data_IF_906951559687
#
_entry.id   IF_906951559687
#
_cell.length_a   1.000
_cell.length_b   1.000
_cell.length_c   1.000
_cell.angle_alpha   90.00
_cell.angle_beta   90.00
_cell.angle_gamma   90.00
#
_symmetry.space_group_name_H-M   'P 1'
#
loop_
_entity.id
_entity.type
_entity.pdbx_description
1 polymer ?
#
# COMPACT_ATOMS: atom_id res chain seq x y z
N UNK A 1 -28.06 15.05 -13.89
CA UNK A 1 -26.88 15.08 -13.98
C UNK A 1 -26.38 13.22 -13.85
N UNK A 2 -25.76 12.70 -14.93
CA UNK A 2 -25.59 11.65 -14.70
C UNK A 2 -23.67 11.54 -14.54
N UNK A 3 -23.33 11.35 -13.59
CA UNK A 3 -22.24 11.42 -12.86
C UNK A 3 -21.28 10.71 -13.58
N UNK A 4 -20.40 10.36 -14.36
CA UNK A 4 -19.69 9.35 -14.96
C UNK A 4 -19.21 8.47 -13.51
N UNK A 5 -19.51 7.66 -13.34
CA UNK A 5 -18.54 6.36 -12.06
C UNK A 5 -17.29 6.49 -12.49
N UNK A 6 -16.26 7.24 -12.28
CA UNK A 6 -15.23 6.27 -12.68
C UNK A 6 -14.70 4.97 -11.65
N UNK A 7 -14.50 4.20 -12.34
CA UNK A 7 -14.24 3.37 -11.92
C UNK A 7 -12.78 2.81 -11.56
N UNK A 8 -12.29 2.87 -10.38
CA UNK A 8 -10.36 2.51 -9.92
C UNK A 8 -10.25 1.52 -9.12
N UNK A 9 -9.02 1.33 -9.61
CA UNK A 9 -8.36 -0.33 -9.07
C UNK A 9 -7.35 -0.08 -7.94
N UNK A 10 -7.74 -0.84 -7.18
CA UNK A 10 -6.60 -0.82 -5.87
C UNK A 10 -5.83 -1.97 -6.17
N UNK A 11 -4.64 -2.40 -5.97
CA UNK A 11 -3.98 -3.70 -5.66
C UNK A 11 -4.82 -4.35 -4.28
N UNK A 12 -5.33 -5.56 -3.81
CA UNK A 12 -5.50 -6.18 -2.96
C UNK A 12 -4.52 -7.47 -2.14
N UNK A 13 -3.77 -7.73 -3.33
CA UNK A 13 -3.08 -9.19 -3.55
C UNK A 13 -2.27 -9.41 -3.93
N UNK A 14 -1.13 -10.61 -3.38
CA UNK A 14 -0.11 -10.85 -4.46
C UNK A 14 0.31 -12.31 -4.47
N UNK A 15 0.52 -12.57 -5.68
CA UNK A 15 0.72 -14.23 -5.62
C UNK A 15 1.64 -14.68 -6.68
N UNK A 16 2.18 -15.92 -6.87
CA UNK A 16 3.14 -16.03 -8.13
C UNK A 16 2.36 -16.86 -8.67
N UNK A 17 2.70 -17.38 -10.07
CA UNK A 17 2.18 -17.94 -11.19
C UNK A 17 3.36 -19.48 -10.84
N UNK A 18 3.40 -20.50 -11.57
CA UNK A 18 4.13 -21.68 -11.77
C UNK A 18 5.69 -21.07 -11.53
N UNK A 19 6.01 -20.34 -12.57
CA UNK A 19 6.96 -19.85 -13.06
C UNK A 19 7.76 -18.58 -11.89
N UNK A 20 7.17 -18.49 -10.63
CA UNK A 20 7.64 -17.58 -10.12
C UNK A 20 7.40 -16.30 -10.14
N UNK A 21 6.73 -15.74 -11.22
CA UNK A 21 6.41 -14.46 -11.36
C UNK A 21 5.25 -13.69 -10.71
N UNK A 22 5.33 -12.60 -10.24
CA UNK A 22 4.11 -12.15 -9.43
C UNK A 22 3.16 -11.69 -10.09
N UNK A 23 2.08 -12.29 -9.49
CA UNK A 23 0.74 -11.46 -10.10
C UNK A 23 -0.25 -11.08 -9.13
N UNK A 24 -0.66 -10.22 -9.37
CA UNK A 24 -1.24 -8.86 -8.62
C UNK A 24 -2.58 -8.85 -9.02
N UNK A 25 -3.54 -9.37 -7.95
CA UNK A 25 -5.14 -9.26 -8.03
C UNK A 25 -5.63 -7.42 -7.88
N UNK A 26 -6.68 -7.12 -8.62
CA UNK A 26 -6.98 -5.85 -8.31
C UNK A 26 -8.58 -5.72 -8.24
N UNK A 27 -9.06 -5.00 -7.50
CA UNK A 27 -10.18 -4.69 -7.05
C UNK A 27 -10.41 -3.32 -7.54
N UNK A 28 -12.20 -3.32 -8.22
CA UNK A 28 -12.63 -2.08 -8.55
C UNK A 28 -13.21 -1.74 -6.98
N UNK A 29 -13.29 -0.24 -7.71
CA UNK A 29 -13.77 0.28 -6.19
C UNK A 29 -14.69 1.78 -6.74
N UNK A 30 -15.47 2.71 -6.32
CA UNK A 30 -15.95 3.59 -6.89
C UNK A 30 -15.64 4.99 -6.07
N UNK A 31 -15.49 4.86 -4.61
CA UNK A 31 -15.03 6.11 -3.46
C UNK A 31 -13.87 6.55 -3.62
N UNK A 32 -13.70 7.72 -3.91
CA UNK A 32 -12.08 8.29 -3.14
C UNK A 32 -12.13 8.30 -1.99
N UNK A 33 -10.91 8.05 -1.81
CA UNK A 33 -10.04 8.53 -0.37
C UNK A 33 -10.30 7.00 0.28
N UNK A 34 -9.21 7.31 1.05
CA UNK A 34 -8.86 5.77 2.46
C UNK A 34 -10.12 6.79 3.55
N UNK A 35 -10.74 5.64 3.93
CA UNK A 35 -11.79 5.95 5.22
C UNK A 35 -11.68 5.48 6.71
N UNK A 36 -10.75 4.20 6.05
CA UNK A 36 -10.16 3.61 7.85
C UNK A 36 -8.81 3.71 8.06
N UNK A 37 -9.50 3.55 9.43
CA UNK A 37 -7.61 3.96 10.30
C UNK A 37 -6.40 2.51 9.16
N UNK A 38 -6.96 1.35 8.66
CA UNK A 38 -5.99 0.70 8.19
C UNK A 38 -6.30 0.77 6.76
N UNK A 39 -5.68 0.25 5.61
CA UNK A 39 -5.91 0.06 4.52
C UNK A 39 -6.91 -1.14 3.85
N UNK A 40 -6.59 -2.42 5.04
CA UNK A 40 -7.28 -3.06 3.99
C UNK A 40 -8.31 -3.26 4.81
N UNK A 41 -8.79 -2.43 5.43
CA UNK A 41 -10.03 -2.16 6.42
C UNK A 41 -11.30 -1.99 5.00
N UNK A 42 -10.40 -0.89 4.62
CA UNK A 42 -11.20 -0.38 3.11
C UNK A 42 -11.06 -1.27 1.83
N UNK A 43 -10.09 -2.15 2.36
CA UNK A 43 -10.48 -3.03 1.23
C UNK A 43 -11.56 -4.16 1.43
N UNK A 44 -11.95 -4.30 2.40
CA UNK A 44 -12.86 -5.31 3.06
C UNK A 44 -14.35 -4.37 3.20
N UNK A 45 -14.23 -3.47 2.95
CA UNK A 45 -15.35 -2.42 2.67
C UNK A 45 -16.07 -2.38 1.35
N UNK A 46 -14.97 -2.40 0.54
CA UNK A 46 -15.15 -2.00 -1.15
C UNK A 46 -15.52 -3.63 -1.38
N UNK A 47 -14.66 -4.79 -0.76
CA UNK A 47 -15.46 -5.87 -0.96
C UNK A 47 -16.76 -6.21 -0.23
N UNK A 48 -17.58 -5.77 0.40
CA UNK A 48 -18.90 -5.78 0.38
C UNK A 48 -19.68 -5.56 -0.52
N UNK A 49 -19.32 -4.48 -1.59
CA UNK A 49 -19.98 -3.78 -2.94
C UNK A 49 -19.79 -5.26 -3.35
N UNK A 50 -21.14 -5.81 -3.96
CA UNK A 50 -21.19 -6.91 -4.98
C UNK A 50 -20.25 -6.54 -6.33
N UNK A 51 -20.29 -5.24 -6.77
CA UNK A 51 -19.90 -4.82 -8.01
C UNK A 51 -18.37 -5.32 -7.63
N UNK A 52 -17.73 -4.96 -6.79
CA UNK A 52 -16.28 -5.26 -6.67
C UNK A 52 -15.55 -6.36 -6.52
N UNK A 53 -16.72 -7.41 -6.47
CA UNK A 53 -16.50 -8.88 -6.27
C UNK A 53 -16.87 -9.31 -7.54
N UNK A 54 -17.27 -8.69 -8.30
CA UNK A 54 -17.39 -8.98 -9.51
C UNK A 54 -16.34 -8.61 -10.64
N UNK A 55 -16.27 -7.60 -10.33
CA UNK A 55 -14.82 -6.65 -10.97
C UNK A 55 -13.15 -6.91 -10.68
N UNK A 56 -12.95 -7.57 -10.93
CA UNK A 56 -11.54 -8.17 -10.35
C UNK A 56 -10.68 -8.47 -11.45
N UNK A 57 -9.70 -8.12 -11.66
CA UNK A 57 -8.18 -8.74 -12.24
C UNK A 57 -7.47 -9.01 -12.14
N UNK A 58 -6.61 -9.73 -12.69
CA UNK A 58 -4.79 -10.45 -12.02
C UNK A 58 -4.31 -9.60 -13.01
N UNK A 59 -3.19 -9.18 -12.99
CA UNK A 59 -2.07 -8.41 -13.77
C UNK A 59 -1.05 -9.06 -13.30
N UNK A 60 0.54 -8.79 -14.71
CA UNK A 60 1.80 -8.98 -14.27
C UNK A 60 1.99 -7.58 -13.51
N UNK A 61 3.54 -7.71 -13.25
CA UNK A 61 4.01 -6.64 -12.39
C UNK A 61 4.17 -5.15 -14.02
N UNK A 62 4.88 -5.58 -14.97
CA UNK A 62 4.33 -4.80 -16.27
C UNK A 62 3.31 -4.20 -16.32
N UNK A 63 2.32 -4.64 -16.49
CA UNK A 63 0.98 -4.03 -16.52
C UNK A 63 0.70 -3.31 -15.12
N UNK A 64 1.06 -3.85 -14.00
CA UNK A 64 0.87 -2.99 -13.17
C UNK A 64 1.95 -1.56 -12.92
N UNK A 65 3.00 -1.49 -13.36
CA UNK A 65 3.84 -0.59 -13.69
C UNK A 65 3.25 0.28 -14.87
N UNK A 66 2.65 -0.19 -15.79
CA UNK A 66 1.96 0.90 -16.62
C UNK A 66 0.87 1.13 -16.29
N UNK A 67 -0.44 0.80 -15.34
CA UNK A 67 -1.15 1.17 -15.22
C UNK A 67 -1.02 2.70 -14.31
N UNK A 68 0.03 3.29 -13.63
CA UNK A 68 0.10 4.46 -13.13
C UNK A 68 1.14 5.17 -13.93
N UNK A 69 1.13 5.73 -15.28
CA UNK A 69 2.47 6.14 -16.04
C UNK A 69 2.77 7.90 -15.35
N UNK A 70 1.47 8.24 -14.41
CA UNK A 70 2.26 9.26 -13.59
C UNK A 70 2.29 9.13 -11.75
N UNK A 71 2.86 8.40 -11.20
CA UNK A 71 2.94 7.78 -9.96
C UNK A 71 3.00 9.25 -8.75
N UNK A 72 1.52 9.03 -7.81
CA UNK A 72 1.89 9.69 -6.65
C UNK A 72 3.49 9.66 -6.19
N UNK A 73 3.73 11.22 -5.49
CA UNK A 73 4.88 11.52 -4.49
C UNK A 73 4.92 10.61 -3.09
N UNK A 74 5.92 9.34 -2.96
CA UNK A 74 6.17 8.90 -1.57
C UNK A 74 6.75 10.08 -0.65
N UNK A 75 5.79 10.93 -0.02
CA UNK A 75 6.45 11.82 1.09
C UNK A 75 6.64 11.75 2.50
N UNK A 76 6.58 10.39 2.38
CA UNK A 76 6.92 10.08 4.12
C UNK A 76 6.64 8.54 4.18
N UNK A 77 7.73 7.63 5.09
CA UNK A 77 7.75 6.54 5.26
C UNK A 77 8.00 6.36 6.65
N UNK A 78 6.67 6.36 7.76
CA UNK A 78 6.50 5.34 8.83
C UNK A 78 6.56 4.71 9.14
N UNK A 79 7.56 4.08 10.11
CA UNK A 79 7.75 2.87 10.74
C UNK A 79 7.62 3.09 12.42
N UNK A 80 7.03 1.95 12.92
CA UNK A 80 6.64 2.48 14.02
C UNK A 80 7.12 0.71 15.19
N UNK A 81 6.20 1.08 16.63
CA UNK A 81 6.42 -0.16 17.70
C UNK A 81 5.28 -0.07 17.29
N UNK A 82 5.00 -1.06 18.02
CA UNK A 82 3.06 -1.85 17.42
C UNK A 82 2.76 -0.63 19.02
N UNK A 83 1.23 -0.44 19.43
CA UNK A 83 0.80 0.47 19.97
C UNK A 83 1.89 1.51 20.74
N UNK A 84 2.04 2.29 19.80
CA UNK A 84 3.10 3.82 20.07
C UNK A 84 1.80 4.79 19.71
N UNK A 85 0.59 4.63 19.05
CA UNK A 85 -0.05 5.89 18.22
C UNK A 85 -0.15 6.28 17.14
N UNK A 86 1.13 5.32 16.27
CA UNK A 86 1.40 5.27 15.27
C UNK A 86 -0.07 5.35 13.73
N UNK A 87 -1.21 4.91 14.34
CA UNK A 87 -2.48 4.81 13.79
C UNK A 87 -3.26 6.45 14.00
N UNK A 88 -3.19 7.04 14.53
CA UNK A 88 -3.39 8.56 14.95
C UNK A 88 -2.76 9.36 13.97
N UNK A 89 -1.63 9.26 14.22
CA UNK A 89 -0.45 9.87 13.23
C UNK A 89 -1.07 9.93 11.69
N UNK A 90 -1.18 8.23 11.06
CA UNK A 90 -1.09 8.46 10.21
C UNK A 90 -2.83 9.04 9.64
N UNK A 91 -3.59 8.52 10.30
CA UNK A 91 -4.96 9.70 10.19
C UNK A 91 -4.88 10.73 10.05
N UNK A 92 -4.12 11.68 11.11
CA UNK A 92 -3.69 13.02 10.67
C UNK A 92 -3.22 13.28 9.24
N UNK A 93 -2.20 12.74 8.99
CA UNK A 93 -1.20 12.99 7.71
C UNK A 93 -2.60 12.97 6.73
N UNK A 94 -3.49 12.12 6.71
CA UNK A 94 -4.48 12.05 6.10
C UNK A 94 -5.37 12.88 5.47
N UNK A 95 -5.67 14.18 6.69
CA UNK A 95 -6.03 15.40 6.82
C UNK A 95 -5.63 16.26 5.61
N UNK A 96 -4.28 15.69 5.39
CA UNK A 96 -3.37 17.03 4.67
C UNK A 96 -4.01 16.97 3.04
N UNK A 97 -4.28 18.11 2.82
CA UNK A 97 -5.07 18.47 1.26
C UNK A 97 -4.13 17.46 0.12
N UNK A 98 -4.92 16.63 -0.32
CA UNK A 98 -3.92 16.22 -2.08
C UNK A 98 -3.09 14.92 -1.06
N UNK A 99 -2.80 14.33 0.07
CA UNK A 99 -2.39 13.26 0.29
C UNK A 99 -3.17 12.42 1.08
N UNK A 100 -2.54 10.81 0.55
CA UNK A 100 -3.19 9.77 1.18
C UNK A 100 -2.44 9.27 2.10
N UNK A 101 -2.62 8.56 3.35
CA UNK A 101 -1.84 7.79 4.37
C UNK A 101 -2.43 6.29 3.60
N UNK A 102 -1.48 5.40 3.30
CA UNK A 102 -1.21 4.02 3.14
C UNK A 102 -0.85 3.40 4.47
N UNK A 103 -1.69 2.85 4.99
CA UNK A 103 -1.53 2.29 6.49
C UNK A 103 -1.63 0.77 6.19
N UNK A 104 -0.49 0.46 6.53
CA UNK A 104 -0.02 -1.36 6.68
C UNK A 104 -0.94 -1.91 5.75
N UNK A 105 -0.87 -2.09 4.28
CA UNK A 105 -1.36 -2.54 3.32
C UNK A 105 -0.84 -4.01 3.39
N UNK A 106 -1.33 -5.15 3.67
CA UNK A 106 -1.11 -6.55 3.95
C UNK A 106 -0.49 -7.07 2.58
N UNK A 107 -0.58 -6.63 1.44
CA UNK A 107 -0.19 -6.85 0.03
C UNK A 107 0.93 -6.69 -0.10
N UNK A 108 1.77 -5.96 0.38
CA UNK A 108 3.39 -5.40 0.67
C UNK A 108 3.78 -6.44 1.12
N UNK A 109 3.34 -7.30 2.20
CA UNK A 109 4.10 -8.21 2.88
C UNK A 109 4.64 -9.41 2.26
N UNK A 110 3.96 -9.90 0.59
CA UNK A 110 4.06 -10.81 -0.09
C UNK A 110 5.35 -10.03 -1.24
N UNK A 111 5.90 -9.24 -1.69
CA UNK A 111 6.60 -8.28 -1.95
C UNK A 111 7.75 -8.54 -0.69
N UNK A 112 7.61 -7.88 0.30
CA UNK A 112 9.11 -7.43 1.35
C UNK A 112 9.22 -9.13 1.60
N UNK A 113 8.42 -9.98 1.77
CA UNK A 113 8.62 -11.26 2.58
C UNK A 113 8.25 -12.68 1.74
N UNK A 114 7.30 -12.75 0.85
CA UNK A 114 6.10 -13.95 0.11
C UNK A 114 7.42 -14.54 -0.77
N UNK A 115 8.40 -13.72 -1.24
CA UNK A 115 9.56 -14.67 -2.15
C UNK A 115 10.64 -14.35 -1.78
N UNK A 116 11.46 -14.01 -0.66
CA UNK A 116 12.91 -14.49 -0.45
C UNK A 116 13.63 -14.92 -1.62
N UNK A 117 13.14 -15.99 -1.98
CA UNK A 117 13.85 -17.40 -3.01
C UNK A 117 13.11 -17.26 -4.49
N UNK A 118 12.09 -16.72 -4.39
CA UNK A 118 11.29 -16.32 -5.93
C UNK A 118 11.24 -15.69 -6.69
N UNK A 119 11.80 -14.49 -5.76
CA UNK A 119 12.08 -13.16 -6.57
C UNK A 119 13.56 -12.51 -6.18
N UNK A 120 14.46 -11.86 -7.51
CA UNK A 120 15.45 -11.27 -6.92
C UNK A 120 15.30 -9.59 -6.51
N UNK A 121 15.99 -9.06 -5.94
CA UNK A 121 16.01 -8.08 -5.39
C UNK A 121 15.55 -6.59 -5.97
N UNK A 122 15.74 -6.81 -7.27
CA UNK A 122 15.59 -6.13 -8.49
C UNK A 122 13.90 -5.99 -8.66
N UNK A 123 13.73 -6.96 -9.04
CA UNK A 123 12.43 -7.52 -8.84
C UNK A 123 11.24 -7.25 -7.94
N UNK A 124 11.75 -7.24 -6.79
CA UNK A 124 11.20 -6.93 -4.98
C UNK A 124 10.81 -5.47 -5.10
N UNK A 125 11.97 -4.75 -5.49
CA UNK A 125 12.18 -3.68 -5.21
C UNK A 125 10.79 -2.56 -6.53
N UNK A 126 11.17 -3.21 -7.75
CA UNK A 126 9.66 -2.61 -8.61
C UNK A 126 8.55 -2.97 -8.19
N UNK A 127 8.18 -4.50 -7.76
CA UNK A 127 6.69 -4.64 -7.36
C UNK A 127 6.28 -3.74 -5.74
N UNK A 128 7.33 -3.73 -5.03
CA UNK A 128 6.88 -2.52 -4.14
C UNK A 128 6.66 -1.20 -4.33
N UNK A 129 7.56 -0.87 -5.24
CA UNK A 129 7.16 0.75 -6.26
C UNK A 129 5.89 0.71 -6.61
N UNK A 130 5.45 -0.26 -7.71
CA UNK A 130 4.77 -0.42 -8.62
C UNK A 130 3.28 -0.56 -7.16
N UNK A 131 3.38 -1.50 -6.16
CA UNK A 131 1.83 -1.80 -5.88
C UNK A 131 1.55 -0.08 -4.77
N UNK A 132 2.51 0.43 -4.40
CA UNK A 132 2.58 1.76 -3.34
C UNK A 132 1.90 2.67 -4.32
N UNK A 133 2.39 2.98 -5.43
CA UNK A 133 2.25 3.65 -6.75
C UNK A 133 0.52 3.84 -6.82
N UNK A 134 0.15 2.17 -7.27
CA UNK A 134 -0.97 1.96 -7.87
C UNK A 134 -2.08 2.05 -6.43
N UNK A 135 -1.70 1.69 -5.31
CA UNK A 135 -2.47 2.06 -4.12
C UNK A 135 -2.96 3.54 -3.70
N UNK A 136 -1.99 4.53 -4.21
CA UNK A 136 -2.31 5.79 -3.76
C UNK A 136 -2.51 6.60 -5.29
N UNK A 137 -2.20 6.37 -6.43
CA UNK A 137 -2.44 6.94 -7.19
C UNK A 137 -4.13 7.34 -7.50
N UNK A 138 -4.95 6.54 -7.29
CA UNK A 138 -6.59 6.61 -7.18
C UNK A 138 -6.90 7.95 -6.50
N UNK A 139 -6.67 8.19 -4.88
CA UNK A 139 -6.57 9.12 -3.90
C UNK A 139 -6.29 10.36 -4.20
N UNK A 140 -4.61 10.79 -4.08
CA UNK A 140 -4.18 11.98 -4.19
C UNK A 140 -2.90 11.66 -4.76
N UNK A 141 -2.04 12.93 -5.21
CA UNK A 141 -0.78 13.01 -5.99
C UNK A 141 0.26 12.55 -4.62
N UNK A 142 0.24 12.62 -3.74
CA UNK A 142 0.94 12.04 -2.65
C UNK A 142 0.43 11.43 -1.56
N UNK A 143 1.50 11.04 -1.28
CA UNK A 143 1.56 9.27 -0.40
C UNK A 143 2.30 9.60 0.74
N UNK A 144 1.82 8.78 2.00
CA UNK A 144 2.58 8.53 3.13
C UNK A 144 2.46 7.43 3.60
N UNK A 145 3.43 6.44 3.42
CA UNK A 145 3.15 4.70 3.83
C UNK A 145 3.58 4.78 4.99
N UNK A 146 2.98 3.99 5.95
CA UNK A 146 3.00 3.42 7.20
C UNK A 146 3.23 1.78 6.92
N UNK A 147 4.42 1.56 7.05
CA UNK A 147 4.23 -0.27 7.08
C UNK A 147 4.02 -0.40 8.38
N UNK A 148 3.65 -2.47 8.70
CA UNK A 148 3.23 -2.77 9.59
C UNK A 148 4.60 -2.93 10.46
N UNK A 149 4.69 -3.59 11.62
CA UNK A 149 5.90 -2.71 12.77
C UNK A 149 6.55 -4.05 12.45
N UNK A 150 6.80 -5.39 11.95
CA UNK A 150 7.66 -6.25 11.74
C UNK A 150 8.21 -6.43 10.64
N UNK A 151 7.66 -5.12 9.34
CA UNK A 151 8.15 -4.63 8.04
C UNK A 151 9.41 -3.67 8.34
N UNK A 152 9.65 -2.93 9.29
CA UNK A 152 10.60 -2.68 10.01
C UNK A 152 12.18 -3.28 9.58
N UNK A 153 12.09 -4.63 9.78
CA UNK A 153 12.79 -5.53 9.33
C UNK A 153 13.33 -5.52 8.11
N UNK A 154 12.47 -4.93 7.43
CA UNK A 154 12.27 -5.30 5.30
C UNK A 154 13.30 -3.88 5.35
N UNK A 155 13.20 -2.47 5.85
CA UNK A 155 14.14 -1.15 5.55
C UNK A 155 14.69 -0.97 4.86
N UNK A 156 15.86 -1.69 4.44
CA UNK A 156 16.81 -1.57 3.26
C UNK A 156 15.95 -1.93 2.24
N UNK A 157 15.36 -2.52 1.82
CA UNK A 157 14.59 -2.88 0.83
C UNK A 157 13.26 -1.68 0.01
N UNK A 158 12.63 -1.18 1.48
CA UNK A 158 12.03 0.19 1.34
C UNK A 158 13.04 1.43 0.47
N UNK A 159 14.24 1.13 1.41
CA UNK A 159 15.41 2.25 1.32
C UNK A 159 15.41 2.27 -0.47
N UNK A 160 15.43 1.11 -0.66
CA UNK A 160 16.24 1.27 -2.04
C UNK A 160 14.83 0.96 -3.08
N UNK A 161 13.78 1.04 -2.75
CA UNK A 161 11.90 0.92 -3.47
C UNK A 161 12.07 2.60 -3.37
N UNK A 162 12.71 3.12 -2.36
CA UNK A 162 12.10 4.80 -2.11
C UNK A 162 13.42 5.50 -1.66
N UNK A 163 14.40 6.00 -2.09
CA UNK A 163 15.75 6.08 -1.70
C UNK A 163 15.81 7.83 -1.26
N UNK A 164 14.91 8.75 -1.56
CA UNK A 164 14.86 9.34 -1.25
C UNK A 164 13.58 10.39 -0.82
N UNK A 165 12.99 9.45 0.04
CA UNK A 165 11.76 9.23 1.05
C UNK A 165 11.82 9.69 2.39
N UNK A 166 11.42 10.85 3.14
CA UNK A 166 12.18 10.79 4.21
C UNK A 166 11.54 9.56 5.24
N UNK A 167 11.83 9.16 6.37
CA UNK A 167 11.37 8.28 7.23
C UNK A 167 11.60 8.84 8.57
N UNK A 168 10.48 7.89 9.51
CA UNK A 168 10.36 8.39 10.81
C UNK A 168 9.96 7.12 11.35
N UNK A 169 10.68 7.08 12.85
CA UNK A 169 10.46 6.02 13.44
C UNK A 169 9.92 6.35 14.65
N UNK A 170 8.78 5.80 14.77
CA UNK A 170 7.69 5.82 16.32
C UNK A 170 7.60 4.92 17.36
N UNK A 171 8.24 5.58 18.45
CA UNK A 171 8.36 4.85 19.05
C UNK A 171 7.66 5.12 20.73
N UNK A 172 7.03 4.36 21.22
CA UNK A 172 6.90 4.49 23.16
C UNK A 172 7.41 4.07 24.12
N UNK A 173 7.46 4.60 25.51
CA UNK A 173 7.94 4.09 26.55
C UNK A 173 7.54 2.49 26.73
N UNK A 174 8.07 1.56 26.74
CA UNK A 174 7.63 0.03 26.79
C UNK A 174 7.07 -0.22 28.09
N UNK A 175 7.29 0.29 28.98
CA UNK A 175 6.55 0.29 30.40
C UNK A 175 4.75 0.87 29.92
N UNK A 176 4.60 1.97 29.11
CA UNK A 176 3.59 2.18 29.09
C UNK A 176 3.05 1.79 27.43
N UNK A 177 3.48 0.64 27.03
CA UNK A 177 2.84 -0.44 25.93
C UNK A 177 2.23 -1.13 26.48
N UNK A 178 3.28 -1.41 27.65
CA UNK A 178 2.32 -3.18 28.58
C UNK A 178 1.56 -3.05 29.35
N UNK A 179 1.42 -1.65 29.81
CA UNK A 179 0.55 -1.47 30.79
C UNK A 179 -1.13 -1.39 30.26
#
# INVERSE_FOLDING_TARGET
>A
MSGDTVVRWSPVHVRFDAEGSPLVELVAFEERGLAQPLFDMDVERWLRNPASLLLRRTIGLGELEALVPAPPRLVGLVFHQSRCGSTLVTQCLSLVPDCVALAEPTCLEFALRGAPDRLDRDTRVRLLRALVHAMAAPHASRAVLKVEATQALDHELLRSAFPTTPRVFLHRDPVRVLA
#
